data_IF_536282960749
#
_entry.id   IF_536282960749
#
_cell.length_a   1.000
_cell.length_b   1.000
_cell.length_c   1.000
_cell.angle_alpha   90.00
_cell.angle_beta   90.00
_cell.angle_gamma   90.00
#
_symmetry.space_group_name_H-M   'P 1'
#
loop_
_entity.id
_entity.type
_entity.pdbx_description
1 polymer ?
#
# COMPACT_ATOMS: atom_id res chain seq x y z
N UNK A 1 -7.08 7.45 5.48
CA UNK A 1 -6.68 7.70 3.85
C UNK A 1 -5.81 8.90 3.49
N UNK A 2 -6.12 9.85 3.88
CA UNK A 2 -5.41 11.16 3.24
C UNK A 2 -3.82 10.67 3.30
N UNK A 3 -3.43 10.24 4.55
CA UNK A 3 -2.07 10.09 4.86
C UNK A 3 -1.83 9.15 4.02
N UNK A 4 -2.16 7.63 3.44
CA UNK A 4 -2.30 6.43 3.02
C UNK A 4 -1.65 6.88 1.08
N UNK A 5 -2.55 8.30 0.91
CA UNK A 5 -2.10 8.57 -0.64
C UNK A 5 -0.45 9.31 -0.72
N UNK A 6 -0.83 9.96 0.53
CA UNK A 6 0.87 11.28 0.64
C UNK A 6 1.95 10.24 0.83
N UNK A 7 1.92 8.93 1.36
CA UNK A 7 2.84 7.52 1.43
C UNK A 7 3.27 7.26 0.17
N UNK A 8 2.06 6.38 -0.53
CA UNK A 8 2.05 5.78 -1.61
C UNK A 8 2.27 7.25 -2.90
N UNK A 9 2.55 8.88 -2.84
CA UNK A 9 3.24 9.52 -3.27
C UNK A 9 4.43 9.58 -3.21
N UNK A 10 4.80 9.46 -1.95
CA UNK A 10 6.38 9.79 -1.56
C UNK A 10 7.34 8.29 -2.04
N UNK A 11 6.31 7.36 -1.61
CA UNK A 11 7.14 5.73 -2.60
C UNK A 11 6.96 6.06 -4.28
N UNK A 12 5.88 6.61 -4.76
CA UNK A 12 6.15 6.59 -6.00
C UNK A 12 7.17 8.08 -6.76
N UNK A 13 7.41 8.73 -5.99
CA UNK A 13 8.60 9.79 -6.54
C UNK A 13 10.06 9.49 -6.02
N UNK A 14 9.68 8.38 -4.81
CA UNK A 14 11.51 8.00 -4.60
C UNK A 14 11.82 6.34 -5.62
N UNK A 15 10.76 6.02 -6.34
CA UNK A 15 10.91 4.97 -7.41
C UNK A 15 11.14 5.86 -8.91
N UNK A 16 10.70 6.79 -9.03
CA UNK A 16 11.09 7.75 -9.97
C UNK A 16 11.91 8.14 -9.82
N UNK A 17 12.96 9.02 -8.83
CA UNK A 17 14.05 9.48 -9.14
C UNK A 17 15.25 8.41 -9.00
N UNK A 18 15.16 7.37 -8.48
CA UNK A 18 15.92 5.89 -8.68
C UNK A 18 16.27 5.69 -9.96
N UNK A 19 14.67 5.46 -10.86
CA UNK A 19 14.75 5.19 -12.27
C UNK A 19 15.47 5.94 -13.00
N UNK A 20 15.05 7.64 -12.53
CA UNK A 20 15.74 8.71 -13.78
C UNK A 20 16.80 8.87 -13.21
N UNK A 21 17.64 8.38 -12.24
CA UNK A 21 19.26 7.91 -12.16
C UNK A 21 19.64 7.28 -12.71
N UNK A 22 18.87 5.76 -12.74
CA UNK A 22 19.10 4.56 -13.52
C UNK A 22 19.49 5.24 -14.83
N UNK A 23 18.77 5.45 -15.65
CA UNK A 23 18.58 6.20 -17.09
C UNK A 23 19.69 7.23 -17.06
N UNK A 24 20.12 7.82 -16.77
CA UNK A 24 21.71 8.35 -16.71
C UNK A 24 22.85 7.63 -16.75
N UNK A 25 22.82 6.91 -16.06
CA UNK A 25 24.31 5.34 -16.31
C UNK A 25 23.55 4.60 -17.09
N UNK A 26 23.05 4.06 -17.55
CA UNK A 26 22.97 3.03 -18.55
C UNK A 26 23.03 3.70 -19.90
N UNK A 27 23.58 3.13 -21.17
CA UNK A 27 24.29 3.44 -22.43
C UNK A 27 23.41 3.72 -22.72
N UNK A 28 23.79 4.60 -24.27
CA UNK A 28 22.60 5.26 -24.67
C UNK A 28 21.84 4.58 -25.56
N UNK A 29 22.14 3.33 -25.93
CA UNK A 29 21.49 2.27 -26.66
C UNK A 29 20.10 1.25 -25.99
N UNK A 30 20.62 1.71 -24.41
CA UNK A 30 19.61 1.15 -23.49
C UNK A 30 18.93 1.26 -22.48
N UNK A 31 18.91 3.12 -22.97
CA UNK A 31 17.70 4.21 -22.66
C UNK A 31 16.37 3.70 -23.03
N UNK A 32 16.04 3.09 -21.67
CA UNK A 32 14.09 3.20 -22.27
C UNK A 32 13.39 4.24 -22.03
N UNK A 33 12.63 4.51 -23.40
CA UNK A 33 12.11 5.97 -23.16
C UNK A 33 11.14 6.20 -22.35
N UNK A 34 11.29 7.92 -21.86
CA UNK A 34 10.17 8.39 -20.58
C UNK A 34 8.66 7.76 -20.52
N UNK A 35 8.49 7.59 -21.29
CA UNK A 35 7.00 7.31 -21.02
C UNK A 35 6.70 6.12 -20.45
N UNK A 36 7.89 4.93 -21.24
CA UNK A 36 7.53 3.70 -20.22
C UNK A 36 7.87 4.19 -18.99
N UNK A 37 8.95 4.59 -18.26
CA UNK A 37 9.00 4.99 -16.78
C UNK A 37 8.16 5.64 -15.85
N UNK A 38 7.48 6.61 -17.24
CA UNK A 38 6.14 6.99 -16.47
C UNK A 38 5.19 6.23 -15.95
N UNK A 39 4.84 5.59 -17.01
CA UNK A 39 3.89 4.42 -16.73
C UNK A 39 3.66 3.11 -15.78
N UNK A 40 5.21 2.89 -15.38
CA UNK A 40 5.67 2.29 -14.39
C UNK A 40 5.91 2.85 -13.09
N UNK A 41 5.87 3.98 -13.28
CA UNK A 41 5.43 4.87 -11.60
C UNK A 41 4.04 4.98 -11.68
N UNK A 42 3.27 5.20 -12.49
CA UNK A 42 2.09 5.24 -12.06
C UNK A 42 1.73 4.04 -11.86
N UNK A 43 2.18 2.94 -11.97
CA UNK A 43 1.95 1.46 -11.67
C UNK A 43 1.92 1.35 -10.34
N UNK A 44 3.19 1.85 -9.96
CA UNK A 44 3.53 1.67 -8.34
C UNK A 44 2.88 2.10 -7.22
N UNK A 45 2.71 3.73 -8.53
CA UNK A 45 1.17 4.52 -6.95
C UNK A 45 0.36 3.70 -6.82
N UNK A 46 -0.41 3.21 -7.91
CA UNK A 46 -1.79 2.33 -7.64
C UNK A 46 -1.53 0.94 -6.70
N UNK A 47 -0.17 0.58 -7.01
CA UNK A 47 0.29 -1.10 -6.30
C UNK A 47 0.78 -0.61 -4.43
N UNK A 48 1.26 0.67 -4.12
CA UNK A 48 1.14 1.39 -2.90
C UNK A 48 -0.39 1.65 -2.65
N UNK A 49 -0.90 2.66 -3.11
CA UNK A 49 -2.60 2.59 -2.66
C UNK A 49 -3.26 1.69 -2.32
N UNK A 50 -3.46 0.59 -3.04
CA UNK A 50 -4.02 -0.84 -3.19
C UNK A 50 -3.52 -1.86 -2.06
N UNK A 51 -2.15 -1.75 -1.96
CA UNK A 51 -1.24 -2.14 -0.64
C UNK A 51 -1.31 -1.77 0.55
N UNK A 52 -1.52 -0.27 0.64
CA UNK A 52 -2.05 0.01 2.19
C UNK A 52 -3.91 -0.25 2.37
N UNK A 53 -4.52 -0.14 0.83
CA UNK A 53 -5.85 -0.84 1.21
C UNK A 53 -5.53 -2.06 1.78
N UNK A 54 -5.30 -2.88 1.27
CA UNK A 54 -5.29 -4.19 1.48
C UNK A 54 -5.12 -4.21 2.33
N UNK A 55 -3.47 -4.01 3.53
CA UNK A 55 -2.84 -3.42 4.36
C UNK A 55 -3.98 -3.93 5.51
N UNK A 56 -4.76 -2.59 5.51
CA UNK A 56 -6.11 -1.47 6.27
C UNK A 56 -7.17 -2.96 6.32
N UNK A 57 -7.54 -3.88 5.30
CA UNK A 57 -8.23 -4.92 5.46
C UNK A 57 -7.72 -5.90 6.15
N UNK A 58 -6.33 -6.17 6.36
CA UNK A 58 -6.16 -7.18 7.12
C UNK A 58 -5.79 -6.78 8.62
N UNK A 59 -5.79 -5.65 9.25
CA UNK A 59 -5.54 -4.91 10.65
C UNK A 59 -6.95 -5.27 11.19
N UNK A 60 -7.70 -5.90 10.25
CA UNK A 60 -9.16 -6.42 11.20
C UNK A 60 -8.80 -6.86 12.83
N UNK A 61 -9.18 -5.53 13.66
CA UNK A 61 -9.61 -5.38 15.00
C UNK A 61 -10.28 -6.64 15.65
N UNK A 62 -11.03 -7.41 14.76
CA UNK A 62 -11.47 -8.81 15.00
C UNK A 62 -10.61 -9.77 15.01
N UNK A 63 -9.63 -9.58 14.32
CA UNK A 63 -8.51 -10.87 14.73
C UNK A 63 -7.63 -10.46 15.92
N UNK A 64 -7.48 -9.40 16.08
CA UNK A 64 -6.69 -9.21 17.43
C UNK A 64 -7.70 -8.39 19.01
N UNK A 65 -8.55 -9.40 19.43
CA UNK A 65 -9.10 -9.86 20.13
C UNK A 65 -10.42 -8.17 20.91
N UNK A 66 -11.58 -8.26 20.14
CA UNK A 66 -12.41 -8.24 21.40
C UNK A 66 -12.91 -9.50 22.19
N UNK A 67 -12.14 -9.15 23.16
CA UNK A 67 -13.57 -10.26 24.38
C UNK A 67 -14.75 -9.71 24.69
N UNK A 68 -15.90 -9.46 23.49
CA UNK A 68 -17.62 -9.98 23.78
C UNK A 68 -17.59 -11.39 23.38
N UNK A 69 -17.32 -12.33 24.60
CA UNK A 69 -18.13 -13.37 24.47
C UNK A 69 -19.58 -13.61 23.85
N UNK A 70 -19.87 -14.11 23.36
CA UNK A 70 -20.97 -14.19 22.86
C UNK A 70 -22.02 -14.19 23.94
N UNK A 71 -22.79 -12.85 23.65
CA UNK A 71 -23.41 -12.82 24.75
C UNK A 71 -24.84 -13.73 24.66
N UNK A 72 -24.88 -14.18 23.47
CA UNK A 72 -25.50 -15.77 24.05
C UNK A 72 -25.53 -16.55 24.90
N UNK A 73 -24.64 -17.03 25.44
CA UNK A 73 -24.10 -17.47 26.74
C UNK A 73 -23.76 -17.21 27.73
N UNK A 74 -23.95 -15.63 28.46
CA UNK A 74 -23.43 -15.17 29.15
C UNK A 74 -24.83 -14.91 30.71
N UNK A 75 -25.59 -15.51 29.98
CA UNK A 75 -26.83 -15.21 31.28
C UNK A 75 -27.32 -15.96 32.28
N UNK A 76 -26.78 -15.34 33.33
CA UNK A 76 -26.85 -16.16 34.69
C UNK A 76 -28.21 -16.79 34.98
N UNK A 77 -28.52 -18.13 35.50
CA UNK A 77 -29.41 -18.85 35.91
C UNK A 77 -30.68 -17.86 36.46
N UNK A 78 -31.91 -17.07 36.23
CA UNK A 78 -32.76 -16.27 36.92
C UNK A 78 -33.43 -17.63 37.93
N UNK A 79 -33.15 -18.46 38.75
CA UNK A 79 -33.97 -18.72 39.81
C UNK A 79 -35.08 -17.60 40.75
#
# INVERSE_FOLDING_TARGET
MKESFIYSLAISVVFFLFKFLEMKFLPEDEKKPLKVIIKETLLVYFAAVVGIMLYSQFDIKDIKGGNKATMAFVDNPSF
#
